data_IF_600922617181
#
_entry.id   IF_600922617181
#
_cell.length_a   1.000
_cell.length_b   1.000
_cell.length_c   1.000
_cell.angle_alpha   90.00
_cell.angle_beta   90.00
_cell.angle_gamma   90.00
#
_symmetry.space_group_name_H-M   'P 1'
#
loop_
_entity.id
_entity.type
_entity.pdbx_description
1 polymer ?
#
# COMPACT_ATOMS: atom_id res chain seq x y z
N UNK A 1 17.20 23.05 -0.78
CA UNK A 1 16.74 21.91 -1.09
C UNK A 1 16.58 21.48 -2.54
N UNK A 2 17.40 20.30 -3.09
CA UNK A 2 16.86 19.86 -4.72
C UNK A 2 15.56 19.87 -4.70
N UNK A 3 15.10 20.18 -5.77
CA UNK A 3 13.71 19.14 -6.44
C UNK A 3 13.79 17.87 -6.44
N UNK A 4 13.05 17.09 -5.19
CA UNK A 4 12.95 15.97 -5.33
C UNK A 4 11.72 15.47 -6.61
N UNK A 5 12.24 14.84 -7.10
CA UNK A 5 11.20 14.03 -8.26
C UNK A 5 10.13 13.87 -7.47
N UNK A 6 8.54 13.54 -7.71
CA UNK A 6 7.24 13.09 -7.20
C UNK A 6 6.51 12.63 -8.26
N UNK A 7 6.47 11.42 -7.85
CA UNK A 7 5.40 10.37 -8.74
C UNK A 7 4.23 9.83 -8.24
N UNK A 8 3.41 9.65 -8.99
CA UNK A 8 2.55 9.01 -8.01
C UNK A 8 2.57 7.46 -8.28
N UNK A 9 2.07 6.78 -6.99
CA UNK A 9 2.18 5.35 -7.48
C UNK A 9 1.17 4.84 -8.17
N UNK A 10 0.23 4.90 -8.70
CA UNK A 10 -0.96 4.75 -9.58
C UNK A 10 -0.42 5.07 -10.92
N UNK A 11 0.87 6.07 -11.36
CA UNK A 11 0.94 6.72 -12.36
C UNK A 11 2.00 5.64 -12.95
N UNK A 12 3.11 4.83 -11.68
CA UNK A 12 4.01 3.76 -11.94
C UNK A 12 3.59 2.81 -12.13
N UNK A 13 2.34 2.34 -11.87
CA UNK A 13 1.44 1.37 -11.94
C UNK A 13 1.14 1.11 -13.27
N UNK A 14 0.43 2.01 -14.00
CA UNK A 14 0.09 2.08 -15.33
C UNK A 14 1.06 2.22 -16.14
N UNK A 15 1.92 2.34 -15.91
CA UNK A 15 3.70 2.32 -16.62
C UNK A 15 4.01 0.68 -16.54
N UNK A 16 3.63 0.46 -15.59
CA UNK A 16 4.82 -1.14 -14.92
C UNK A 16 3.65 -1.95 -15.81
N UNK A 17 2.54 -2.03 -15.77
CA UNK A 17 1.53 -2.62 -16.81
C UNK A 17 2.00 -2.91 -18.36
N UNK A 18 1.86 -1.84 -18.63
CA UNK A 18 2.37 -1.53 -20.17
C UNK A 18 3.87 -1.95 -21.01
N UNK A 19 4.76 -2.12 -19.86
CA UNK A 19 6.22 -2.76 -19.80
C UNK A 19 5.87 -4.12 -19.99
N UNK A 20 5.18 -4.59 -18.68
CA UNK A 20 4.95 -6.06 -18.64
C UNK A 20 4.12 -6.89 -19.38
N UNK A 21 3.06 -6.04 -19.82
CA UNK A 21 2.35 -6.16 -21.39
C UNK A 21 3.00 -6.05 -22.76
N UNK A 22 3.98 -5.81 -22.80
CA UNK A 22 5.10 -5.74 -23.61
C UNK A 22 6.08 -7.55 -24.03
N UNK A 23 6.11 -7.83 -22.85
CA UNK A 23 7.22 -8.64 -22.50
C UNK A 23 6.03 -10.22 -21.70
N UNK A 24 4.71 -10.09 -21.81
CA UNK A 24 3.73 -11.14 -21.64
C UNK A 24 2.54 -11.16 -22.19
N UNK A 25 2.17 -11.91 -23.19
CA UNK A 25 0.69 -11.68 -23.88
C UNK A 25 0.01 -12.46 -22.94
N UNK A 26 -0.45 -13.40 -21.94
CA UNK A 26 -1.19 -13.41 -20.95
C UNK A 26 -1.79 -13.00 -20.06
N UNK A 27 -0.60 -11.59 -19.77
CA UNK A 27 -1.40 -10.17 -18.90
C UNK A 27 -2.87 -9.41 -19.95
N UNK A 28 -3.43 -9.20 -19.26
CA UNK A 28 -4.63 -9.17 -19.64
C UNK A 28 -5.27 -7.89 -18.41
N UNK A 29 -6.09 -6.62 -18.48
CA UNK A 29 -6.16 -5.57 -17.73
C UNK A 29 -7.47 -5.11 -17.83
N UNK A 30 -8.48 -5.71 -17.44
CA UNK A 30 -9.98 -5.15 -16.63
C UNK A 30 -10.09 -3.44 -15.62
N UNK A 31 -11.31 -2.84 -16.00
CA UNK A 31 -11.46 -1.62 -15.50
C UNK A 31 -12.83 -1.68 -15.25
N UNK A 32 -12.69 -0.41 -14.42
CA UNK A 32 -14.63 -0.65 -14.12
C UNK A 32 -14.87 0.88 -15.06
N UNK A 33 -14.53 1.45 -15.75
CA UNK A 33 -14.64 2.93 -16.17
C UNK A 33 -14.43 3.77 -15.55
N UNK A 34 -12.62 3.08 -14.95
CA UNK A 34 -11.57 4.36 -14.27
C UNK A 34 -10.84 4.11 -14.85
N UNK A 35 -10.57 4.18 -16.43
CA UNK A 35 -9.14 3.53 -16.87
C UNK A 35 -8.01 4.99 -16.80
N UNK A 36 -8.81 6.08 -17.24
CA UNK A 36 -8.21 7.34 -16.88
C UNK A 36 -7.69 7.39 -15.72
N UNK A 37 -8.24 7.35 -14.48
CA UNK A 37 -7.88 7.69 -13.32
C UNK A 37 -6.79 5.97 -12.39
N UNK A 38 -6.95 4.96 -12.64
CA UNK A 38 -6.06 4.32 -12.20
C UNK A 38 -4.78 4.07 -12.99
N UNK A 39 -4.84 4.75 -14.03
CA UNK A 39 -4.06 4.91 -15.28
C UNK A 39 -3.59 4.05 -15.96
N UNK A 40 -4.99 2.49 -16.20
CA UNK A 40 -4.75 1.48 -17.16
C UNK A 40 -4.82 1.97 -18.67
N UNK A 41 -5.62 3.27 -18.46
CA UNK A 41 -5.32 3.76 -20.03
C UNK A 41 -3.84 3.64 -20.77
N UNK A 42 -2.72 3.73 -19.94
CA UNK A 42 -1.50 3.54 -20.33
C UNK A 42 -1.42 2.24 -21.23
N UNK A 43 -1.82 1.02 -20.57
CA UNK A 43 -2.37 -0.41 -21.33
C UNK A 43 -3.03 -0.50 -22.04
N UNK A 44 -4.27 0.04 -22.27
CA UNK A 44 -5.02 -0.14 -22.80
C UNK A 44 -4.73 0.72 -24.49
N UNK A 45 -3.66 1.63 -24.38
CA UNK A 45 -3.51 2.00 -25.50
C UNK A 45 -2.42 1.63 -26.12
N UNK A 46 -1.76 0.38 -25.65
CA UNK A 46 -0.45 -0.30 -25.97
C UNK A 46 -0.94 -1.53 -26.24
N UNK A 47 -1.70 -1.47 -25.70
CA UNK A 47 -2.58 -2.92 -26.25
C UNK A 47 -4.29 -3.42 -25.96
N UNK A 48 -4.98 -2.84 -26.72
CA UNK A 48 -6.31 -2.79 -26.87
C UNK A 48 -7.56 -3.87 -26.82
N UNK A 49 -6.88 -5.03 -27.46
CA UNK A 49 -7.35 -6.09 -27.32
C UNK A 49 -7.09 -6.67 -26.07
N UNK A 50 -6.70 -6.91 -25.01
CA UNK A 50 -5.89 -7.22 -24.09
C UNK A 50 -6.68 -6.14 -22.37
N UNK A 51 -7.32 -5.08 -23.18
CA UNK A 51 -8.24 -4.63 -22.37
C UNK A 51 -9.44 -4.34 -22.18
N UNK A 52 -10.16 -4.73 -20.76
CA UNK A 52 -11.79 -4.89 -20.87
C UNK A 52 -11.80 -3.78 -19.44
N UNK A 53 -12.98 -2.88 -20.41
CA UNK A 53 -13.62 -2.15 -19.46
C UNK A 53 -15.13 -2.86 -18.95
N UNK A 54 -15.39 -3.16 -17.82
CA UNK A 54 -16.35 -3.66 -17.32
C UNK A 54 -17.93 -2.70 -17.06
N UNK A 55 -17.17 -1.59 -17.20
CA UNK A 55 -18.27 -0.63 -16.88
C UNK A 55 -18.46 -0.25 -15.46
N UNK A 56 -18.85 0.70 -14.85
CA UNK A 56 -19.24 0.58 -13.08
C UNK A 56 -19.79 -0.59 -12.63
N UNK A 57 -19.48 -1.45 -12.74
CA UNK A 57 -19.87 -2.64 -12.71
C UNK A 57 -18.35 -3.73 -11.86
N UNK A 58 -17.88 -3.14 -10.79
CA UNK A 58 -16.53 -3.72 -9.87
C UNK A 58 -16.80 -4.90 -9.74
N UNK A 59 -18.12 -5.67 -8.69
CA UNK A 59 -18.48 -6.92 -8.69
C UNK A 59 -18.33 -7.89 -10.01
N UNK A 60 -18.90 -7.11 -11.06
CA UNK A 60 -18.36 -8.10 -12.18
C UNK A 60 -17.88 -8.15 -12.67
N UNK A 61 -16.44 -7.35 -12.78
CA UNK A 61 -15.37 -7.03 -12.73
C UNK A 61 -14.18 -7.93 -12.47
N UNK A 62 -14.48 -8.43 -11.23
CA UNK A 62 -13.76 -9.37 -10.46
C UNK A 62 -14.18 -10.60 -11.04
N UNK A 63 -15.83 -11.13 -10.83
CA UNK A 63 -15.82 -12.39 -11.31
C UNK A 63 -15.15 -12.85 -12.68
N UNK A 64 -15.27 -11.69 -14.13
CA UNK A 64 -14.48 -11.80 -15.27
C UNK A 64 -13.14 -12.13 -15.05
N UNK A 65 -12.79 -11.05 -14.12
CA UNK A 65 -10.97 -11.61 -13.87
C UNK A 65 -11.07 -12.65 -13.34
N UNK A 66 -11.70 -13.40 -12.29
CA UNK A 66 -11.53 -14.86 -12.22
C UNK A 66 -11.95 -15.69 -12.61
N UNK A 67 -12.84 -15.42 -13.60
CA UNK A 67 -12.97 -16.27 -14.87
C UNK A 67 -11.76 -16.33 -15.88
N UNK A 68 -11.50 -15.26 -16.06
CA UNK A 68 -10.42 -15.16 -17.21
C UNK A 68 -9.03 -15.99 -16.30
N UNK A 69 -8.70 -15.26 -15.42
CA UNK A 69 -7.33 -16.29 -14.76
C UNK A 69 -7.79 -18.07 -14.73
N UNK A 70 -8.81 -18.59 -14.79
CA UNK A 70 -8.60 -19.88 -14.98
C UNK A 70 -8.51 -20.66 -16.24
N UNK A 71 -7.99 -19.80 -17.56
CA UNK A 71 -7.55 -19.99 -18.78
C UNK A 71 -6.03 -19.90 -18.53
N UNK A 72 -5.70 -19.47 -18.09
CA UNK A 72 -4.07 -19.15 -17.97
C UNK A 72 -3.51 -17.72 -18.12
N UNK A 73 -4.93 -17.17 -18.23
CA UNK A 73 -4.56 -15.95 -18.35
C UNK A 73 -4.12 -15.03 -16.82
N UNK A 74 -3.44 -13.77 -16.91
CA UNK A 74 -2.93 -13.45 -15.27
C UNK A 74 -3.48 -11.60 -14.84
N UNK A 75 -4.93 -12.16 -15.10
CA UNK A 75 -5.87 -10.61 -15.27
C UNK A 75 -5.07 -9.57 -13.57
N UNK A 76 -5.03 -7.99 -14.32
CA UNK A 76 -4.86 -6.95 -13.45
C UNK A 76 -6.52 -6.33 -13.29
N UNK A 77 -7.25 -6.60 -12.36
CA UNK A 77 -8.35 -5.78 -12.39
C UNK A 77 -8.22 -4.72 -11.66
N UNK A 78 -8.82 -3.47 -11.61
CA UNK A 78 -8.55 -2.13 -11.26
C UNK A 78 -9.73 -1.15 -11.57
N UNK A 79 -9.93 -0.44 -10.10
CA UNK A 79 -10.62 0.60 -9.60
C UNK A 79 -10.18 1.14 -8.40
N UNK A 80 -11.24 2.33 -8.23
CA UNK A 80 -10.39 2.54 -6.66
C UNK A 80 -10.82 1.78 -5.56
N UNK A 81 -9.79 1.98 -4.13
CA UNK A 81 -9.76 1.35 -3.44
C UNK A 81 -10.89 1.10 -2.66
N UNK A 82 -11.56 1.92 -2.46
CA UNK A 82 -13.41 1.72 -1.77
C UNK A 82 -13.86 1.00 -2.39
N UNK A 83 -14.20 0.82 -3.69
CA UNK A 83 -14.87 -0.09 -4.83
C UNK A 83 -14.21 -1.28 -5.18
N UNK A 84 -13.17 -1.39 -5.06
CA UNK A 84 -12.34 -2.92 -5.12
C UNK A 84 -12.81 -3.90 -4.19
N UNK A 85 -12.44 -3.07 -2.81
CA UNK A 85 -12.26 -3.67 -1.24
C UNK A 85 -13.81 -4.08 -0.51
N UNK A 86 -14.91 -2.59 -0.76
CA UNK A 86 -15.86 -2.82 -0.09
C UNK A 86 -16.55 -3.25 -1.18
N UNK A 87 -17.01 -2.26 -2.40
CA UNK A 87 -18.21 -2.76 -3.22
C UNK A 87 -18.10 -4.21 -3.64
N UNK A 88 -16.96 -4.74 -4.11
CA UNK A 88 -17.00 -5.89 -4.45
C UNK A 88 -16.24 -7.08 -3.70
N UNK A 89 -16.29 -7.02 -2.40
CA UNK A 89 -15.50 -7.42 -1.21
C UNK A 89 -15.99 -8.92 -1.24
N UNK A 90 -17.49 -9.57 -1.56
CA UNK A 90 -17.76 -10.81 -1.53
C UNK A 90 -16.87 -11.71 -2.55
N UNK A 91 -17.17 -10.55 -3.97
CA UNK A 91 -16.58 -11.41 -5.15
C UNK A 91 -15.00 -11.60 -4.94
N UNK A 92 -14.50 -10.70 -4.01
CA UNK A 92 -12.79 -10.93 -4.00
C UNK A 92 -12.89 -12.11 -3.41
N UNK A 93 -13.62 -12.44 -2.04
CA UNK A 93 -13.45 -13.23 -0.95
C UNK A 93 -14.03 -14.42 -2.02
N UNK A 94 -15.01 -14.72 -2.43
CA UNK A 94 -15.26 -16.02 -2.83
C UNK A 94 -15.02 -16.68 -4.19
N UNK A 95 -14.97 -15.28 -5.37
CA UNK A 95 -14.38 -16.00 -6.32
C UNK A 95 -12.70 -15.53 -6.78
N UNK A 96 -12.28 -15.18 -6.00
CA UNK A 96 -10.50 -15.21 -5.90
C UNK A 96 -10.44 -15.76 -5.26
N UNK A 97 -10.24 -15.36 -4.18
CA UNK A 97 -9.60 -16.30 -2.25
C UNK A 97 -9.64 -17.54 -2.23
N UNK A 98 -11.30 -17.71 -2.19
CA UNK A 98 -11.19 -18.98 -1.75
C UNK A 98 -11.00 -20.44 -2.77
N UNK A 99 -10.94 -19.74 -4.23
CA UNK A 99 -10.28 -20.82 -4.85
C UNK A 99 -8.80 -20.30 -5.07
N UNK A 100 -8.10 -19.27 -4.99
CA UNK A 100 -6.80 -19.14 -4.48
C UNK A 100 -6.81 -18.72 -5.99
N UNK A 101 -7.41 -18.04 -6.80
CA UNK A 101 -7.16 -17.64 -8.12
C UNK A 101 -6.09 -16.56 -8.64
N UNK A 102 -5.14 -16.82 -9.66
CA UNK A 102 -4.13 -15.66 -9.84
C UNK A 102 -4.52 -14.64 -10.73
N UNK A 103 -5.37 -13.51 -9.90
CA UNK A 103 -5.83 -12.54 -10.10
C UNK A 103 -5.52 -11.62 -9.20
N UNK A 104 -4.73 -10.30 -9.85
CA UNK A 104 -4.23 -8.84 -9.22
C UNK A 104 -5.06 -8.22 -8.86
N UNK A 105 -5.16 -7.54 -7.68
CA UNK A 105 -6.15 -6.38 -7.81
C UNK A 105 -5.50 -5.04 -7.81
N UNK A 106 -5.40 -4.65 -8.72
CA UNK A 106 -4.88 -2.79 -8.98
C UNK A 106 -5.74 -1.96 -7.83
N UNK A 107 -5.74 -1.35 -7.03
CA UNK A 107 -6.57 -1.06 -6.20
C UNK A 107 -5.64 0.78 -5.92
N UNK A 108 -6.24 1.42 -6.58
CA UNK A 108 -5.64 3.11 -7.05
C UNK A 108 -6.66 3.94 -5.43
N UNK A 109 -6.17 5.00 -5.66
CA UNK A 109 -7.26 6.27 -4.61
C UNK A 109 -7.30 5.76 -3.24
N UNK A 110 -6.63 4.79 -2.58
CA UNK A 110 -6.32 4.45 -1.31
C UNK A 110 -6.15 5.56 0.12
N UNK A 111 -6.96 5.95 1.14
CA UNK A 111 -6.40 6.49 1.93
C UNK A 111 -7.02 8.02 1.92
N UNK A 112 -6.71 8.99 2.90
CA UNK A 112 -7.16 10.43 2.96
C UNK A 112 -6.82 10.82 1.92
N UNK A 113 -5.51 10.67 1.02
CA UNK A 113 -4.79 12.26 0.44
C UNK A 113 -5.36 11.71 -0.92
N UNK A 114 -7.03 10.93 -1.18
CA UNK A 114 -7.70 11.19 -2.16
C UNK A 114 -8.00 12.49 -2.38
N UNK A 115 -8.43 13.00 -1.38
CA UNK A 115 -8.89 14.58 -1.31
C UNK A 115 -9.86 15.06 -1.72
N UNK A 116 -10.24 15.75 -2.23
CA UNK A 116 -11.45 16.60 -2.85
C UNK A 116 -12.75 15.70 -2.98
N UNK A 117 -12.78 14.27 -3.51
CA UNK A 117 -13.63 13.33 -3.75
C UNK A 117 -14.26 13.29 -2.42
N UNK A 118 -13.37 13.36 -1.44
CA UNK A 118 -13.78 12.77 0.32
C UNK A 118 -14.42 11.49 0.73
N UNK A 119 -15.18 11.58 1.76
CA UNK A 119 -15.23 9.90 2.63
C UNK A 119 -15.41 8.90 1.47
N UNK A 120 -16.48 9.28 0.59
CA UNK A 120 -17.12 8.27 -0.01
C UNK A 120 -16.18 7.27 -0.97
N UNK A 121 -15.43 8.24 -1.04
CA UNK A 121 -14.34 7.62 -2.21
C UNK A 121 -12.71 7.03 -1.57
N UNK A 122 -12.42 8.11 -0.19
CA UNK A 122 -11.41 7.59 0.91
C UNK A 122 -11.82 6.36 1.11
N UNK A 123 -10.76 5.49 1.16
CA UNK A 123 -10.67 3.82 1.27
C UNK A 123 -9.38 3.99 2.76
N UNK A 124 -10.29 3.92 3.70
CA UNK A 124 -8.92 3.96 4.76
C UNK A 124 -9.19 2.69 5.59
N UNK A 125 -10.52 1.41 4.85
CA UNK A 125 -10.58 0.18 5.42
C UNK A 125 -10.21 -1.17 4.84
N UNK A 126 -9.86 -0.08 3.36
CA UNK A 126 -9.11 -1.93 2.48
C UNK A 126 -8.07 -3.04 2.74
N UNK A 127 -7.20 -1.99 3.62
CA UNK A 127 -6.28 -3.29 4.41
C UNK A 127 -6.98 -4.38 5.43
N UNK A 128 -7.58 -3.89 6.46
CA UNK A 128 -8.65 -4.87 6.85
C UNK A 128 -9.48 -5.93 6.23
N UNK A 129 -9.96 -4.98 5.06
CA UNK A 129 -11.09 -6.19 4.14
C UNK A 129 -10.42 -6.71 3.89
N UNK A 130 -9.19 -7.15 3.09
CA UNK A 130 -8.92 -7.66 2.19
C UNK A 130 -7.46 -8.89 3.49
N UNK A 131 -6.95 -8.20 4.31
CA UNK A 131 -6.02 -9.20 5.64
C UNK A 131 -6.60 -10.28 5.91
N UNK A 132 -8.16 -10.10 6.26
CA UNK A 132 -9.14 -11.24 6.42
C UNK A 132 -9.35 -12.29 5.28
N UNK A 133 -9.08 -12.11 4.15
CA UNK A 133 -9.17 -13.49 3.07
C UNK A 133 -7.58 -14.43 3.18
N UNK A 134 -7.99 -15.61 3.62
CA UNK A 134 -6.74 -16.34 3.53
C UNK A 134 -6.24 -16.50 1.95
N UNK A 135 -5.06 -16.35 2.20
CA UNK A 135 -3.94 -16.44 1.26
C UNK A 135 -3.83 -15.27 0.17
N UNK A 136 -4.73 -14.08 0.54
CA UNK A 136 -4.70 -12.51 0.38
C UNK A 136 -3.25 -12.20 0.11
N UNK A 137 -2.26 -11.58 -0.96
CA UNK A 137 -1.47 -11.01 -0.80
C UNK A 137 -1.55 -9.58 -0.85
N UNK A 138 -1.07 -8.67 0.31
CA UNK A 138 -0.97 -7.23 0.59
C UNK A 138 0.22 -6.53 0.26
N UNK A 139 0.50 -5.28 -0.64
CA UNK A 139 1.00 -4.66 -0.82
C UNK A 139 1.04 -3.09 -1.00
N UNK A 140 1.47 -2.35 -0.58
CA UNK A 140 1.72 -0.77 -0.36
C UNK A 140 2.61 -0.06 -0.74
N UNK A 141 3.35 -0.10 -1.79
CA UNK A 141 4.71 0.67 -2.66
C UNK A 141 3.97 1.66 -1.52
N UNK A 142 5.72 2.53 -1.21
CA UNK A 142 6.12 3.45 -0.61
C UNK A 142 6.42 4.91 -1.95
N UNK A 143 6.60 4.61 -2.79
CA UNK A 143 6.99 5.64 -4.13
C UNK A 143 6.81 4.83 -5.71
N UNK A 144 7.40 5.50 -6.36
CA UNK A 144 6.80 5.08 -7.99
C UNK A 144 7.72 3.86 -8.67
N UNK A 145 9.20 4.18 -7.76
CA UNK A 145 10.03 2.83 -8.45
C UNK A 145 9.49 1.58 -7.36
N UNK A 146 9.75 1.74 -6.32
CA UNK A 146 9.14 0.55 -5.63
C UNK A 146 7.87 -0.25 -6.33
N UNK A 147 6.69 1.13 -6.29
CA UNK A 147 5.66 0.42 -7.20
C UNK A 147 5.50 -0.52 -8.41
N UNK A 148 7.04 0.14 -9.53
CA UNK A 148 6.61 -0.85 -10.39
C UNK A 148 7.78 -2.05 -10.12
N UNK A 149 8.36 -1.88 -9.66
CA UNK A 149 8.55 -3.49 -8.72
C UNK A 149 7.85 -4.20 -8.15
N UNK A 150 6.84 -3.62 -7.19
CA UNK A 150 5.81 -4.39 -6.71
C UNK A 150 4.99 -4.57 -7.89
N UNK A 151 4.68 -4.36 -8.87
CA UNK A 151 3.95 -4.51 -9.75
C UNK A 151 4.46 -5.78 -10.97
N UNK A 152 5.82 -5.90 -10.97
CA UNK A 152 6.39 -6.96 -11.41
C UNK A 152 6.03 -8.30 -10.94
N UNK A 153 6.83 -8.06 -9.20
CA UNK A 153 7.29 -9.20 -8.20
C UNK A 153 5.11 -10.02 -8.03
N UNK A 154 4.43 -9.07 -8.29
CA UNK A 154 2.31 -9.43 -8.55
C UNK A 154 2.29 -10.31 -9.59
N UNK A 155 2.93 -9.89 -10.13
CA UNK A 155 2.72 -10.98 -11.98
C UNK A 155 3.52 -11.72 -11.44
N UNK A 156 4.69 -12.45 -11.10
CA UNK A 156 5.71 -13.34 -11.05
C UNK A 156 5.22 -14.35 -9.98
N UNK A 157 4.32 -13.86 -8.98
CA UNK A 157 3.87 -14.60 -7.87
C UNK A 157 2.33 -15.30 -8.80
N UNK A 158 1.99 -16.59 -7.84
CA UNK A 158 1.08 -17.14 -8.22
C UNK A 158 -0.26 -16.89 -7.51
N UNK A 159 -1.39 -16.89 -7.63
CA UNK A 159 -1.81 -16.71 -6.23
C UNK A 159 -2.83 -15.03 -6.11
N UNK A 160 -3.63 -15.08 -5.34
CA UNK A 160 -4.12 -13.65 -5.34
C UNK A 160 -3.41 -12.58 -4.66
N UNK A 161 -3.30 -11.09 -5.33
CA UNK A 161 -2.57 -9.98 -4.76
C UNK A 161 -3.56 -9.15 -4.90
N UNK A 162 -3.62 -7.94 -3.70
CA UNK A 162 -4.41 -6.43 -3.51
C UNK A 162 -3.24 -5.77 -3.55
N UNK A 163 -2.76 -4.80 -4.81
CA UNK A 163 -1.68 -3.93 -4.83
C UNK A 163 -2.36 -2.40 -4.28
N UNK A 164 -2.03 -1.30 -3.36
CA UNK A 164 -2.62 -0.62 -3.22
C UNK A 164 -1.71 0.38 -3.28
N UNK A 165 -2.57 1.81 -4.26
CA UNK A 165 -1.60 2.65 -4.96
C UNK A 165 -2.57 4.20 -4.57
N UNK A 166 -1.78 5.09 -4.33
CA UNK A 166 -2.19 6.38 -3.88
C UNK A 166 -2.24 7.53 -4.78
N UNK A 167 -3.29 8.42 -4.87
CA UNK A 167 -3.22 9.33 -6.12
C UNK A 167 -2.30 10.70 -5.98
N UNK A 168 -2.19 10.52 -4.69
CA UNK A 168 -0.90 12.16 -4.78
C UNK A 168 -0.03 11.70 -5.67
N UNK A 169 1.18 12.48 -5.79
CA UNK A 169 2.33 12.10 -6.95
C UNK A 169 3.22 12.74 -5.12
N UNK A 170 3.91 11.29 -4.63
CA UNK A 170 4.92 11.55 -3.19
C UNK A 170 6.48 11.92 -4.20
N UNK A 171 7.73 11.85 -2.85
CA UNK A 171 8.69 12.03 -3.35
C UNK A 171 8.80 10.57 -3.83
N UNK A 172 10.27 11.01 -5.03
CA UNK A 172 10.76 9.23 -5.16
C UNK A 172 12.10 8.94 -4.58
N UNK A 173 12.49 8.04 -3.80
CA UNK A 173 13.68 7.85 -3.03
C UNK A 173 14.39 6.98 -3.49
N UNK A 174 13.64 5.84 -3.72
CA UNK A 174 14.48 4.31 -4.21
C UNK A 174 15.11 4.49 -5.34
N UNK A 175 16.11 4.01 -5.45
CA UNK A 175 16.40 3.82 -7.07
C UNK A 175 16.17 3.00 -8.13
N UNK A 176 16.17 3.37 -9.74
CA UNK A 176 15.58 2.53 -10.12
C UNK A 176 15.98 1.07 -10.33
N UNK A 177 15.58 0.11 -10.41
CA UNK A 177 16.03 -1.36 -10.23
C UNK A 177 16.01 -2.00 -8.90
N UNK A 178 15.28 -0.98 -7.59
CA UNK A 178 15.71 -1.65 -6.27
C UNK A 178 15.35 -3.07 -6.10
N UNK A 179 15.23 -3.72 -4.94
CA UNK A 179 15.01 -5.14 -4.77
C UNK A 179 13.68 -4.58 -4.38
N UNK A 180 12.69 -5.31 -4.69
CA UNK A 180 11.35 -5.66 -3.83
C UNK A 180 11.15 -7.49 -4.05
N UNK A 181 10.80 -7.66 -2.69
CA UNK A 181 10.53 -8.93 -2.27
C UNK A 181 9.02 -8.58 -1.59
N UNK A 182 8.41 -10.16 -2.26
CA UNK A 182 6.76 -9.88 -1.18
C UNK A 182 7.07 -10.79 0.21
N UNK A 183 6.94 -10.08 1.18
CA UNK A 183 6.80 -10.50 2.41
C UNK A 183 8.22 -10.20 3.09
N UNK A 184 9.02 -9.34 2.40
CA UNK A 184 10.30 -8.49 3.12
C UNK A 184 9.94 -6.74 3.34
N UNK A 185 10.33 -6.47 4.45
CA UNK A 185 10.51 -4.87 4.45
C UNK A 185 12.07 -4.61 4.26
N UNK A 186 12.66 -3.31 4.30
CA UNK A 186 13.60 -2.57 4.15
C UNK A 186 13.78 -1.44 5.19
N UNK A 187 15.43 -1.83 5.58
CA UNK A 187 15.93 -0.98 6.91
C UNK A 187 16.57 0.52 6.19
N UNK A 188 15.43 1.36 5.76
CA UNK A 188 15.86 2.32 5.27
C UNK A 188 17.13 3.22 6.39
N UNK A 189 17.03 3.17 7.71
CA UNK A 189 17.69 4.06 8.38
C UNK A 189 17.67 3.33 9.86
N UNK A 190 18.91 2.77 9.99
CA UNK A 190 19.27 2.21 11.58
C UNK A 190 19.51 3.12 12.54
N UNK A 191 18.61 2.86 13.71
CA UNK A 191 19.01 2.81 14.91
C UNK A 191 18.34 1.88 15.95
N UNK A 192 18.44 2.70 17.56
CA UNK A 192 18.08 2.02 18.76
C UNK A 192 16.98 2.44 19.81
N UNK A 193 16.76 3.83 19.40
CA UNK A 193 15.49 4.23 20.33
C UNK A 193 14.01 4.07 20.47
N UNK A 194 14.08 3.95 18.72
CA UNK A 194 12.87 3.66 18.52
C UNK A 194 12.37 2.96 16.96
N UNK A 195 11.65 1.89 16.88
CA UNK A 195 11.32 1.81 15.26
C UNK A 195 10.48 2.08 14.65
N UNK A 196 10.65 2.95 13.92
CA UNK A 196 9.26 3.76 12.96
C UNK A 196 9.02 2.75 11.45
N UNK A 197 7.95 1.66 11.64
CA UNK A 197 7.45 0.87 10.60
C UNK A 197 6.39 1.93 9.97
N UNK A 198 6.83 1.79 8.32
CA UNK A 198 5.29 2.44 7.72
C UNK A 198 5.26 1.96 6.44
N UNK A 199 4.28 2.12 5.56
CA UNK A 199 4.12 1.75 4.00
C UNK A 199 3.54 2.72 3.28
N UNK A 200 3.44 3.00 2.21
CA UNK A 200 2.63 3.58 1.26
C UNK A 200 3.53 4.92 1.39
N UNK A 201 2.74 6.37 1.65
CA UNK A 201 3.18 8.00 1.44
C UNK A 201 4.19 8.02 2.95
N UNK A 202 3.10 7.14 3.88
CA UNK A 202 4.13 7.60 5.34
C UNK A 202 5.65 6.78 5.55
N UNK A 203 6.12 6.13 4.19
CA UNK A 203 7.58 6.04 4.19
C UNK A 203 8.44 7.24 3.87
N UNK A 204 8.45 8.11 3.21
CA UNK A 204 8.90 9.35 3.20
C UNK A 204 8.93 10.36 4.78
N UNK A 205 7.75 9.94 5.01
CA UNK A 205 7.41 11.18 6.18
C UNK A 205 8.07 10.37 7.35
N UNK A 206 7.99 8.91 7.40
CA UNK A 206 9.22 8.12 8.19
C UNK A 206 10.28 8.58 8.34
N UNK A 207 10.91 8.94 7.03
CA UNK A 207 12.31 9.19 6.98
C UNK A 207 12.95 10.75 7.36
N UNK A 208 11.53 11.63 7.13
CA UNK A 208 12.14 12.58 7.43
C UNK A 208 11.90 12.97 8.85
N UNK A 209 10.98 12.22 9.75
CA UNK A 209 10.70 12.42 10.95
C UNK A 209 12.24 11.83 11.56
N UNK A 210 12.70 10.36 10.70
CA UNK A 210 13.86 10.00 11.42
C UNK A 210 15.11 10.13 11.53
N UNK A 211 15.18 11.92 10.74
CA UNK A 211 15.90 13.14 9.98
C UNK A 211 15.77 13.83 11.50
N UNK A 212 15.07 14.31 11.76
CA UNK A 212 14.51 15.49 12.53
C UNK A 212 14.72 15.08 13.98
N UNK A 213 14.30 13.95 14.33
CA UNK A 213 15.05 13.25 15.71
C UNK A 213 15.90 13.27 15.85
N UNK A 214 17.09 12.91 14.83
CA UNK A 214 18.62 12.58 15.16
C UNK A 214 18.92 14.34 15.34
N UNK A 215 18.78 14.89 14.82
CA UNK A 215 19.05 16.25 15.43
C UNK A 215 18.58 16.78 17.39
N UNK A 216 17.56 15.74 18.03
CA UNK A 216 17.26 16.02 18.24
C UNK A 216 17.59 14.87 19.68
N UNK A 217 18.41 14.30 18.97
CA UNK A 217 19.33 12.78 19.93
C UNK A 217 18.21 11.61 20.08
N UNK A 218 17.58 11.55 19.56
CA UNK A 218 16.50 10.17 19.46
C UNK A 218 17.40 9.31 18.33
N UNK A 219 17.91 8.29 18.52
CA UNK A 219 18.36 7.23 17.12
C UNK A 219 17.11 6.44 16.54
N UNK A 220 16.08 6.99 15.63
CA UNK A 220 15.28 6.40 15.09
C UNK A 220 15.86 5.05 14.29
N UNK A 221 15.26 3.98 13.91
CA UNK A 221 15.26 2.75 12.73
C UNK A 221 13.70 3.30 11.92
N UNK A 222 13.82 3.39 10.84
CA UNK A 222 12.87 3.55 9.49
C UNK A 222 13.42 2.06 8.99
N UNK A 223 11.87 1.78 8.95
CA UNK A 223 11.78 0.55 8.07
C UNK A 223 10.48 0.76 7.08
N UNK A 224 10.36 0.33 5.86
CA UNK A 224 9.40 0.40 4.92
C UNK A 224 9.19 -0.97 4.79
N UNK A 225 7.69 -1.25 5.11
CA UNK A 225 6.96 -2.31 5.24
C UNK A 225 5.83 -2.54 4.36
N UNK A 226 6.54 -2.47 2.78
CA UNK A 226 5.34 -2.60 1.47
C UNK A 226 4.55 -3.46 1.42
N UNK A 227 5.05 -4.70 1.75
CA UNK A 227 4.18 -5.91 2.54
C UNK A 227 3.33 -6.23 3.46
N UNK A 228 2.29 -5.84 3.52
CA UNK A 228 1.19 -5.44 4.78
C UNK A 228 0.56 -7.43 5.38
N UNK A 229 0.81 -8.19 3.79
CA UNK A 229 0.58 -9.72 3.99
C UNK A 229 0.66 -10.59 3.09
N UNK A 230 2.16 -10.91 3.14
CA UNK A 230 2.81 -11.37 4.55
C UNK A 230 3.46 -10.26 5.28
N UNK A 231 3.47 -9.89 6.57
CA UNK A 231 3.94 -9.59 7.32
C UNK A 231 5.84 -9.93 7.59
N UNK A 232 6.80 -9.15 7.03
CA UNK A 232 8.24 -9.43 7.71
C UNK A 232 8.53 -9.72 9.03
N UNK A 233 7.90 -10.87 9.86
CA UNK A 233 8.03 -11.26 11.06
C UNK A 233 9.13 -10.90 11.93
N UNK A 234 10.28 -11.46 11.34
CA UNK A 234 11.59 -11.78 11.84
C UNK A 234 12.37 -10.22 11.81
N UNK A 235 12.16 -9.28 10.85
CA UNK A 235 12.24 -7.92 10.65
C UNK A 235 11.66 -7.09 11.80
N UNK A 236 10.04 -7.20 12.23
CA UNK A 236 9.51 -6.43 13.23
C UNK A 236 10.16 -7.08 14.77
N UNK A 237 9.92 -8.53 14.82
CA UNK A 237 10.90 -9.08 15.89
C UNK A 237 12.42 -8.32 16.59
N UNK A 238 13.09 -8.14 15.44
CA UNK A 238 14.23 -8.12 15.36
C UNK A 238 14.39 -6.53 15.81
N UNK A 239 13.82 -5.72 14.99
CA UNK A 239 13.37 -4.26 15.36
C UNK A 239 13.12 -3.95 16.80
N UNK A 240 11.66 -4.83 17.57
CA UNK A 240 11.13 -4.30 18.44
C UNK A 240 12.09 -4.72 19.54
N UNK A 241 13.14 -6.05 19.22
CA UNK A 241 14.41 -6.36 20.33
C UNK A 241 14.91 -4.91 20.21
N UNK A 242 15.94 -4.74 19.23
CA UNK A 242 16.66 -3.84 19.05
C UNK A 242 16.33 -2.28 19.93
N UNK A 243 15.08 -2.07 19.57
CA UNK A 243 14.94 -0.56 20.16
C UNK A 243 13.93 -0.18 21.36
N UNK A 244 13.12 -1.13 21.64
CA UNK A 244 12.39 -1.56 22.80
C UNK A 244 10.60 -0.56 22.71
N UNK A 245 11.21 -0.07 21.55
CA UNK A 245 9.42 1.49 21.18
C UNK A 245 9.45 1.08 19.72
N UNK A 246 7.99 0.50 19.57
CA UNK A 246 7.73 0.50 18.10
C UNK A 246 6.60 1.51 17.90
N UNK A 247 6.53 2.33 16.55
CA UNK A 247 5.49 3.17 15.97
C UNK A 247 5.23 2.69 14.71
N UNK A 248 4.10 2.44 14.65
CA UNK A 248 3.85 2.08 12.97
C UNK A 248 3.10 3.26 12.43
N UNK A 249 3.10 3.49 11.31
CA UNK A 249 2.29 4.61 10.21
C UNK A 249 1.72 4.17 8.81
N UNK A 250 0.89 4.15 8.89
CA UNK A 250 -0.13 4.11 7.55
C UNK A 250 -1.18 4.76 7.73
N UNK A 251 -1.60 4.95 5.88
CA UNK A 251 -2.67 6.00 5.41
C UNK A 251 -3.88 4.74 5.62
N UNK A 252 -4.14 4.54 6.32
CA UNK A 252 -5.17 3.72 6.76
C UNK A 252 -6.01 3.49 7.81
N UNK A 253 -7.42 3.30 8.82
CA UNK A 253 -7.72 3.29 9.63
C UNK A 253 -6.59 2.02 10.87
N UNK A 254 -6.35 2.76 11.93
CA UNK A 254 -5.34 2.10 12.78
C UNK A 254 -6.22 0.42 13.28
N UNK A 255 -7.58 0.46 12.82
CA UNK A 255 -8.07 -0.32 12.72
C UNK A 255 -8.50 -1.18 11.98
N UNK A 256 -7.57 -3.02 11.86
CA UNK A 256 -7.31 -4.18 10.73
C UNK A 256 -6.07 -3.54 9.53
N UNK A 257 -5.41 -2.43 10.49
CA UNK A 257 -4.16 -2.21 9.12
C UNK A 257 -2.73 -2.76 9.48
N UNK A 258 -1.36 -1.92 9.41
CA UNK A 258 0.06 -2.73 9.51
C UNK A 258 -0.14 -2.32 11.09
N UNK A 259 -0.80 -1.47 11.75
CA UNK A 259 -0.48 -1.59 12.92
C UNK A 259 -1.04 -2.83 13.92
N UNK A 260 -2.13 -3.01 13.57
CA UNK A 260 -2.62 -4.13 13.83
C UNK A 260 -1.66 -5.42 13.94
N UNK A 261 -1.48 -5.67 12.67
CA UNK A 261 -0.72 -6.63 12.08
C UNK A 261 0.76 -6.87 13.40
N UNK A 262 1.04 -5.86 13.19
CA UNK A 262 2.35 -5.50 14.14
C UNK A 262 2.62 -5.98 15.82
N UNK A 263 1.14 -5.14 16.15
CA UNK A 263 0.43 -5.39 17.36
C UNK A 263 0.24 -6.73 17.57
N UNK A 264 -0.39 -7.49 16.95
CA UNK A 264 -0.99 -8.91 17.13
C UNK A 264 0.60 -10.10 17.44
N UNK A 265 1.23 -9.75 16.32
CA UNK A 265 2.88 -10.45 16.03
C UNK A 265 3.45 -9.99 17.57
N UNK A 266 3.57 -8.91 17.96
CA UNK A 266 4.28 -8.45 19.53
C UNK A 266 3.92 -9.17 20.63
N UNK A 267 2.38 -8.62 20.55
CA UNK A 267 1.92 -9.43 21.64
C UNK A 267 2.04 -10.91 22.07
N UNK A 268 2.19 -11.95 21.40
CA UNK A 268 2.46 -13.20 21.24
C UNK A 268 3.28 -13.71 21.28
N UNK A 269 4.77 -13.07 20.42
CA UNK A 269 5.78 -12.92 20.41
C UNK A 269 6.97 -12.39 21.19
N UNK A 270 7.06 -11.37 21.64
CA UNK A 270 7.44 -10.28 22.35
C UNK A 270 6.81 -9.44 22.56
N UNK A 271 6.69 -9.35 23.43
CA UNK A 271 5.11 -8.38 24.51
C UNK A 271 5.94 -6.69 24.10
N UNK A 272 5.68 -5.63 23.66
CA UNK A 272 7.26 -4.21 23.29
C UNK A 272 5.64 -3.29 23.39
N UNK A 273 6.18 -2.34 23.66
CA UNK A 273 4.95 -1.06 23.34
C UNK A 273 4.73 -0.38 22.55
N UNK A 274 3.54 -0.70 21.52
CA UNK A 274 3.65 -0.12 20.67
C UNK A 274 2.48 1.23 19.97
N UNK A 275 3.24 2.20 19.20
CA UNK A 275 2.07 3.57 19.48
C UNK A 275 1.68 3.50 17.69
N UNK A 276 0.51 3.76 17.72
CA UNK A 276 0.02 3.37 15.96
C UNK A 276 -0.51 4.64 15.43
N UNK A 277 0.11 4.80 13.93
CA UNK A 277 -0.34 6.53 13.35
C UNK A 277 -1.04 6.32 12.57
N UNK A 278 -2.21 6.42 12.11
CA UNK A 278 -2.83 6.33 11.18
C UNK A 278 -4.16 7.04 11.56
N UNK A 279 -5.68 6.54 10.42
CA UNK A 279 -6.89 7.54 10.68
C UNK A 279 -7.90 7.05 12.20
N UNK A 280 -7.88 7.85 13.23
CA UNK A 280 -8.42 7.11 14.36
C UNK A 280 -9.85 7.06 14.32
N UNK A 281 -10.48 5.71 13.94
CA UNK A 281 -11.70 5.64 13.97
C UNK A 281 -13.20 6.66 13.51
N UNK A 282 -12.37 7.19 12.47
CA UNK A 282 -13.30 8.27 11.88
C UNK A 282 -13.28 8.80 10.51
N UNK A 283 -14.55 9.40 9.67
CA UNK A 283 -14.57 8.96 8.48
C UNK A 283 -13.44 10.33 7.79
N UNK A 284 -13.30 10.14 6.58
CA UNK A 284 -12.47 11.69 6.25
C UNK A 284 -13.81 12.54 5.49
N UNK A 285 -13.59 13.28 4.81
CA UNK A 285 -13.90 14.75 4.77
C UNK A 285 -12.73 14.95 3.54
N UNK A 286 -13.83 15.70 2.10
CA UNK A 286 -13.29 16.69 1.29
C UNK A 286 -12.28 17.86 1.72
N UNK A 287 -11.08 17.56 0.81
CA UNK A 287 -10.20 18.95 1.34
C UNK A 287 -8.89 18.64 0.11
N UNK A 288 -7.87 19.69 0.06
CA UNK A 288 -6.83 19.44 -0.03
C UNK A 288 -5.75 18.46 0.53
N UNK A 289 -5.27 17.29 -0.11
CA UNK A 289 -4.49 16.08 0.40
C UNK A 289 -3.97 16.65 1.28
N UNK A 290 -3.06 17.45 1.01
CA UNK A 290 -1.93 17.67 1.87
C UNK A 290 -2.42 18.19 3.47
N UNK A 291 -3.75 18.68 3.67
CA UNK A 291 -4.19 19.51 4.38
C UNK A 291 -4.87 18.46 5.33
N UNK A 292 -5.97 17.61 4.60
CA UNK A 292 -6.24 16.23 5.25
C UNK A 292 -4.94 15.61 6.11
N UNK A 293 -3.64 15.04 5.37
CA UNK A 293 -2.86 14.70 5.96
C UNK A 293 -2.28 15.40 7.34
N UNK A 294 -2.56 16.43 6.95
CA UNK A 294 -1.65 17.22 8.44
C UNK A 294 -2.63 16.97 9.65
N UNK A 295 -4.08 16.90 8.93
CA UNK A 295 -5.50 17.10 10.26
C UNK A 295 -5.17 16.09 10.94
N UNK A 296 -5.20 14.80 10.02
CA UNK A 296 -4.83 13.63 10.64
C UNK A 296 -3.97 12.87 10.96
N UNK A 297 -2.95 14.03 11.16
CA UNK A 297 -1.73 13.26 11.93
C UNK A 297 -0.45 12.92 11.06
N UNK A 298 -1.14 12.90 9.92
CA UNK A 298 -0.18 11.83 8.73
C UNK A 298 1.00 12.13 8.06
N UNK A 299 1.80 13.10 9.08
CA UNK A 299 2.84 13.77 8.94
C UNK A 299 4.06 13.88 9.43
N UNK A 300 5.03 13.95 9.07
CA UNK A 300 6.54 13.97 9.81
C UNK A 300 6.83 14.32 11.15
N UNK A 301 6.10 16.01 11.31
CA UNK A 301 5.93 16.78 12.26
C UNK A 301 5.21 15.58 13.85
N UNK A 302 4.23 15.21 13.02
CA UNK A 302 3.61 14.43 14.00
C UNK A 302 4.07 13.65 14.71
N UNK A 303 4.87 12.43 14.12
CA UNK A 303 5.76 11.38 14.17
C UNK A 303 6.59 11.34 14.99
N UNK A 304 7.35 12.80 14.92
CA UNK A 304 7.86 13.21 16.00
C UNK A 304 8.04 13.64 16.98
N UNK A 305 6.13 14.41 17.48
CA UNK A 305 6.19 14.41 18.31
C UNK A 305 5.76 13.30 18.90
N UNK A 306 4.63 12.36 18.55
CA UNK A 306 4.48 10.57 19.23
C UNK A 306 5.49 10.11 19.72
N UNK A 307 7.08 10.14 18.76
CA UNK A 307 7.98 9.53 19.27
C UNK A 307 9.12 10.09 20.71
N UNK A 308 8.78 11.13 20.68
CA UNK A 308 9.14 12.03 22.80
C UNK A 308 8.53 11.71 23.16
N UNK A 309 7.14 11.80 22.92
CA UNK A 309 6.50 11.80 24.16
C UNK A 309 6.40 10.02 24.46
N UNK A 310 6.82 9.08 23.45
CA UNK A 310 6.65 7.55 23.66
C UNK A 310 8.09 7.04 23.98
N UNK A 311 8.95 7.77 23.80
CA UNK A 311 10.45 7.35 24.48
C UNK A 311 10.78 8.01 25.97
N UNK A 312 9.97 9.17 25.79
CA UNK A 312 9.95 9.41 27.22
C UNK A 312 11.61 10.84 27.28
N UNK A 313 11.83 11.52 26.20
CA UNK A 313 13.13 12.42 25.23
C UNK A 313 12.48 13.68 25.19
#
# INVERSE_FOLDING_TARGET
>A
MADVKKVATRDAYGKALAALGAEHENLVVLDADLANATKTQTFQKAFPHRHFDCGIAEANMICVAAGMSTTGLVPFASSFAMFASGRAFEQVRNSIGYPHLNVKIGATHGGISVGEDGASHQCCEDFALMRSIPGMTIICPADGVEAEAAVKAAYDMDGPVYLRFGRLAIPVFHEVGCHFQIGKGEVLRDGTDVAIIANGLLVYEAIQAGEAQAEMGINAMVINMATVKPLDEELVLSAAKKCGYVITCEEHSVIGGLGEAVCSLLSEKLPTPVQRIGVNDEFGHSGPAAALLKQFGLSAEHIVEVAKDFCGK
#
